data_IF_261615165987
#
_entry.id   IF_261615165987
#
_cell.length_a   1.000
_cell.length_b   1.000
_cell.length_c   1.000
_cell.angle_alpha   90.00
_cell.angle_beta   90.00
_cell.angle_gamma   90.00
#
_symmetry.space_group_name_H-M   'P 1'
#
loop_
_entity.id
_entity.type
_entity.pdbx_description
1 polymer ?
#
# COMPACT_ATOMS: atom_id res chain seq x y z
N UNK A 1 -0.72 -7.17 7.73
CA UNK A 1 1.09 -6.62 7.22
C UNK A 1 0.99 -5.80 6.09
N UNK A 2 0.20 -5.92 5.14
CA UNK A 2 0.41 -4.89 3.70
C UNK A 2 0.22 -3.58 4.03
N UNK A 3 -0.84 -3.08 5.14
CA UNK A 3 -0.81 -1.40 4.96
C UNK A 3 -0.51 -1.23 5.86
N UNK A 4 0.68 -1.78 6.95
CA UNK A 4 1.73 -1.41 7.99
C UNK A 4 3.31 -1.10 7.27
N UNK A 5 3.49 -1.68 5.80
CA UNK A 5 4.80 -2.04 4.83
C UNK A 5 4.17 -0.27 4.35
N UNK A 6 2.86 -0.39 3.48
CA UNK A 6 2.44 0.62 2.76
C UNK A 6 2.37 2.03 3.54
N UNK A 7 2.63 1.99 5.00
CA UNK A 7 2.52 3.79 5.14
C UNK A 7 4.23 3.81 5.55
N UNK A 8 4.72 3.50 5.62
CA UNK A 8 6.42 4.66 5.04
C UNK A 8 6.56 5.20 3.80
N UNK A 9 5.50 4.46 2.93
CA UNK A 9 5.84 4.85 1.06
C UNK A 9 4.17 6.17 0.52
N UNK A 10 3.62 5.92 1.95
CA UNK A 10 2.35 7.04 1.58
C UNK A 10 2.90 8.61 1.62
N UNK A 11 3.79 8.84 2.65
CA UNK A 11 4.71 10.54 2.39
C UNK A 11 5.02 10.63 1.23
N UNK A 12 5.45 10.02 -0.07
CA UNK A 12 6.29 9.87 -1.10
C UNK A 12 5.07 10.19 -2.17
N UNK A 13 3.82 9.91 -1.94
CA UNK A 13 2.79 10.36 -2.65
C UNK A 13 2.83 11.77 -3.06
N UNK A 14 2.84 12.38 -4.39
CA UNK A 14 3.23 13.64 -4.56
C UNK A 14 1.86 13.91 -5.23
N UNK A 15 1.10 15.08 -4.98
CA UNK A 15 0.07 15.68 -5.45
C UNK A 15 0.26 17.06 -5.58
N UNK A 16 -0.38 17.61 -6.96
CA UNK A 16 -0.67 19.05 -7.05
C UNK A 16 -1.62 19.51 -5.60
N UNK A 17 -2.23 18.93 -5.58
CA UNK A 17 -3.63 19.12 -4.14
C UNK A 17 -3.62 18.18 -3.36
N UNK A 18 -2.97 18.57 -2.60
CA UNK A 18 -2.39 18.05 -1.02
C UNK A 18 -3.79 17.49 -0.14
N UNK A 19 -4.54 19.05 -0.59
CA UNK A 19 -5.98 18.76 0.79
C UNK A 19 -6.89 17.39 -0.61
N UNK A 20 -7.20 17.07 -1.58
CA UNK A 20 -7.69 16.01 -1.55
C UNK A 20 -7.05 14.77 -1.81
N UNK A 21 -6.21 14.83 -1.41
CA UNK A 21 -4.65 13.67 -1.29
C UNK A 21 -5.28 13.17 -0.20
N UNK A 22 -5.24 14.17 0.93
CA UNK A 22 -5.22 13.69 2.28
C UNK A 22 -6.81 13.45 2.56
N UNK A 23 -7.95 13.52 1.67
CA UNK A 23 -9.30 13.48 1.74
C UNK A 23 -9.10 12.21 1.72
N UNK A 24 -8.84 12.10 0.31
CA UNK A 24 -8.66 10.56 -0.45
C UNK A 24 -8.12 9.35 0.42
N UNK A 25 -6.85 9.30 0.71
CA UNK A 25 -6.16 9.05 1.84
C UNK A 25 -6.92 8.53 2.98
N UNK A 26 -7.92 9.67 4.00
CA UNK A 26 -8.53 9.18 5.20
C UNK A 26 -9.81 8.23 4.29
N UNK A 27 -10.37 8.66 3.47
CA UNK A 27 -11.80 8.27 3.26
C UNK A 27 -11.56 6.50 2.98
N UNK A 28 -10.24 6.80 2.45
CA UNK A 28 -9.74 4.99 1.67
C UNK A 28 -9.58 4.07 2.86
N UNK A 29 -8.74 4.72 3.82
CA UNK A 29 -8.37 3.91 5.20
C UNK A 29 -9.92 3.71 6.19
N UNK A 30 -10.68 4.67 5.94
CA UNK A 30 -11.67 4.54 6.92
C UNK A 30 -12.75 3.39 5.94
N UNK A 31 -12.86 3.30 4.66
CA UNK A 31 -13.40 1.84 4.09
C UNK A 31 -12.70 0.55 4.71
N UNK A 32 -11.41 0.62 4.31
CA UNK A 32 -10.35 -0.43 4.25
C UNK A 32 -10.20 -0.97 6.02
N UNK A 33 -10.73 -0.33 7.23
CA UNK A 33 -10.91 -0.48 8.37
C UNK A 33 -12.45 -1.11 8.71
N UNK A 34 -13.73 -0.97 7.88
CA UNK A 34 -14.95 -1.06 8.33
C UNK A 34 -14.81 -2.42 7.67
N UNK A 35 -14.34 -2.37 6.40
CA UNK A 35 -14.18 -3.71 5.98
C UNK A 35 -13.67 -5.13 6.77
N UNK A 36 -12.29 -4.27 7.43
CA UNK A 36 -11.63 -5.62 7.94
C UNK A 36 -12.82 -6.19 9.37
N UNK A 37 -13.27 -4.85 9.82
CA UNK A 37 -14.74 -4.71 10.91
C UNK A 37 -15.91 -5.53 10.53
N UNK A 38 -15.56 -5.92 9.19
CA UNK A 38 -16.98 -6.55 8.60
C UNK A 38 -18.08 -5.56 8.17
N UNK A 39 -17.92 -4.25 8.59
CA UNK A 39 -19.17 -3.13 8.54
C UNK A 39 -19.12 -2.53 6.88
N UNK A 40 -18.13 -3.56 6.19
CA UNK A 40 -17.86 -2.67 4.58
C UNK A 40 -18.10 -3.80 3.65
N UNK A 41 -18.89 -3.77 2.19
CA UNK A 41 -19.41 -4.91 1.29
C UNK A 41 -17.89 -4.68 0.91
N UNK A 42 -17.21 -6.01 0.01
CA UNK A 42 -16.32 -5.99 -0.94
C UNK A 42 -16.51 -5.29 -1.78
N UNK A 43 -17.52 -5.00 -2.31
CA UNK A 43 -18.64 -4.01 -3.29
C UNK A 43 -17.39 -2.08 -2.86
N UNK A 44 -17.58 -1.77 -2.04
CA UNK A 44 -17.01 -0.53 -1.28
C UNK A 44 -15.64 -0.64 -1.12
N UNK A 45 -15.26 -1.87 -0.70
CA UNK A 45 -13.53 -2.04 -0.56
C UNK A 45 -13.13 -1.41 -2.16
N UNK A 46 -14.14 -2.15 -3.19
CA UNK A 46 -13.01 -2.29 -4.50
C UNK A 46 -13.46 -0.55 -4.47
N UNK A 47 -14.70 -0.05 -4.71
CA UNK A 47 -14.39 1.65 -4.97
C UNK A 47 -13.47 2.23 -4.30
N UNK A 48 -13.05 2.01 -2.90
CA UNK A 48 -12.12 2.58 -2.34
C UNK A 48 -11.10 2.25 -2.77
N UNK A 49 -10.37 1.08 -3.42
CA UNK A 49 -9.34 0.85 -4.19
C UNK A 49 -9.08 1.62 -5.53
N UNK A 50 -10.39 1.63 -6.47
CA UNK A 50 -10.44 2.76 -7.42
C UNK A 50 -9.91 3.92 -7.07
N UNK A 51 -10.33 4.72 -6.18
CA UNK A 51 -10.17 6.07 -5.42
C UNK A 51 -8.99 6.12 -5.15
N UNK A 52 -8.57 5.12 -4.34
CA UNK A 52 -6.79 4.83 -3.99
C UNK A 52 -5.91 4.83 -5.13
N UNK A 53 -6.61 4.02 -6.48
CA UNK A 53 -5.30 4.18 -7.70
C UNK A 53 -5.57 5.80 -8.43
N UNK A 54 -6.14 6.64 -8.44
CA UNK A 54 -6.53 7.96 -8.89
C UNK A 54 -5.37 8.56 -7.99
N UNK A 55 -4.53 8.55 -7.23
CA UNK A 55 -3.66 9.19 -6.49
C UNK A 55 -2.19 8.61 -7.56
N UNK A 56 -2.51 7.40 -7.75
CA UNK A 56 -1.49 7.23 -8.62
C UNK A 56 -1.56 7.58 -10.50
N UNK A 57 -2.68 7.59 -10.54
CA UNK A 57 -3.30 8.68 -12.00
C UNK A 57 -2.61 9.95 -12.03
N UNK A 58 -2.85 10.63 -10.93
CA UNK A 58 -2.29 11.94 -10.81
C UNK A 58 -1.31 12.39 -9.90
N UNK A 59 -0.21 11.02 -9.49
CA UNK A 59 0.53 12.05 -8.94
C UNK A 59 1.99 12.43 -9.97
N UNK A 60 2.69 13.26 -9.84
CA UNK A 60 3.57 14.18 -10.13
C UNK A 60 4.78 13.74 -10.46
N UNK A 61 4.96 12.18 -9.82
CA UNK A 61 6.77 11.82 -10.25
C UNK A 61 6.55 10.33 -10.23
N UNK A 62 7.10 9.60 -10.89
CA UNK A 62 6.99 8.02 -11.09
C UNK A 62 7.35 7.50 -9.45
N UNK A 63 7.77 8.07 -8.32
CA UNK A 63 8.71 7.82 -7.17
C UNK A 63 6.60 7.61 -6.82
N UNK A 64 6.44 8.86 -6.47
CA UNK A 64 4.97 8.96 -6.20
C UNK A 64 3.93 8.15 -6.73
N UNK A 65 3.76 7.96 -7.77
CA UNK A 65 3.02 6.82 -9.02
C UNK A 65 2.77 5.79 -8.55
N UNK A 66 4.48 4.84 -8.16
CA UNK A 66 4.47 3.41 -7.59
C UNK A 66 4.48 3.31 -6.10
N UNK A 67 4.35 4.49 -5.19
CA UNK A 67 3.86 4.84 -3.65
C UNK A 67 2.57 4.65 -3.70
N UNK A 68 1.94 5.66 -4.39
CA UNK A 68 0.25 5.12 -4.45
C UNK A 68 -0.25 3.73 -4.50
N UNK A 69 0.69 3.21 -5.64
CA UNK A 69 0.41 2.23 -6.24
C UNK A 69 0.63 0.61 -4.72
N UNK A 70 2.14 1.22 -3.98
CA UNK A 70 1.98 0.33 -2.95
C UNK A 70 0.49 0.12 -1.79
N UNK A 71 0.58 1.56 -1.84
CA UNK A 71 -1.09 1.96 -1.03
C UNK A 71 -2.67 0.95 -1.41
N UNK A 72 -2.29 1.44 -2.58
CA UNK A 72 -3.75 0.83 -3.07
C UNK A 72 -3.79 -0.27 -3.25
N UNK A 73 -2.64 -1.09 -3.46
CA UNK A 73 -2.81 -2.60 -3.42
C UNK A 73 -2.44 -3.26 -2.10
N UNK A 74 -2.08 -2.32 -1.06
CA UNK A 74 -2.28 -2.80 0.43
C UNK A 74 -3.83 -2.67 0.74
N UNK A 75 -4.50 -1.80 0.13
CA UNK A 75 -5.70 -1.36 0.73
C UNK A 75 -6.49 -2.63 0.07
N UNK A 76 -5.72 -3.36 -1.06
CA UNK A 76 -6.91 -4.42 -2.07
C UNK A 76 -6.40 -5.64 -1.13
N UNK A 77 -5.71 -5.99 -0.49
CA UNK A 77 -5.48 -7.04 0.80
C UNK A 77 -6.70 -7.09 1.58
N UNK A 78 -7.66 -6.59 1.88
CA UNK A 78 -9.19 -7.07 2.57
C UNK A 78 -10.33 -7.33 1.68
N UNK A 79 -9.26 -8.01 0.06
CA UNK A 79 -10.82 -8.36 -0.47
C UNK A 79 -10.08 -9.90 -0.66
N UNK A 80 -8.45 -9.50 -0.90
CA UNK A 80 -7.70 -11.14 -1.40
C UNK A 80 -6.18 -10.57 -1.30
N UNK A 81 -5.80 -11.84 -0.18
CA UNK A 81 -4.30 -11.83 0.56
C UNK A 81 -3.21 -11.39 -0.29
N UNK A 82 -3.46 -12.23 -1.79
CA UNK A 82 -2.57 -12.28 -3.04
C UNK A 82 -1.99 -10.59 -3.42
N UNK A 83 -2.90 -9.26 -2.99
CA UNK A 83 -2.21 -7.89 -3.31
C UNK A 83 -1.51 -7.77 -2.24
N UNK A 84 -0.94 -8.24 -1.12
CA UNK A 84 0.49 -8.31 -0.11
C UNK A 84 1.65 -7.93 -0.79
N UNK A 85 1.53 -9.50 -1.73
CA UNK A 85 3.28 -9.36 -2.52
C UNK A 85 3.45 -8.06 -3.99
N UNK A 86 2.24 -7.75 -4.62
CA UNK A 86 1.86 -6.81 -5.49
C UNK A 86 2.58 -5.68 -4.78
N UNK A 87 1.79 -5.18 -3.80
CA UNK A 87 2.17 -3.91 -2.97
C UNK A 87 3.56 -4.13 -2.61
N UNK A 88 3.93 -4.99 -1.97
CA UNK A 88 5.79 -5.46 -1.77
C UNK A 88 5.93 -4.86 -2.89
N UNK A 89 6.16 -5.92 -3.95
CA UNK A 89 6.67 -5.39 -5.36
C UNK A 89 6.93 -3.84 -5.59
N UNK A 90 5.81 -3.31 -5.78
CA UNK A 90 5.89 -1.98 -5.98
C UNK A 90 6.76 -0.87 -4.74
N UNK A 91 6.88 -1.44 -3.67
CA UNK A 91 7.51 -1.26 -2.50
C UNK A 91 9.15 -0.92 -2.95
N UNK A 92 9.39 -2.20 -3.52
CA UNK A 92 10.59 -2.69 -4.13
C UNK A 92 11.24 -1.36 -5.51
N UNK A 93 9.87 -1.11 -5.74
CA UNK A 93 10.17 -0.47 -7.30
C UNK A 93 10.48 1.25 -6.82
N UNK A 94 9.63 1.81 -5.45
CA UNK A 94 9.93 2.93 -5.07
C UNK A 94 11.16 2.73 -5.28
N UNK A 95 11.97 2.06 -3.64
CA UNK A 95 12.92 2.32 -3.59
C UNK A 95 14.56 1.99 -4.91
N UNK A 96 13.87 1.36 -5.84
CA UNK A 96 14.95 1.22 -7.17
C UNK A 96 14.83 2.46 -8.12
N UNK A 97 13.73 3.49 -7.81
CA UNK A 97 13.78 4.34 -8.25
C UNK A 97 14.08 5.79 -7.49
N UNK A 98 14.55 5.86 -6.41
CA UNK A 98 15.13 6.53 -5.50
C UNK A 98 16.24 6.51 -5.17
N UNK A 99 16.87 5.07 -5.60
CA UNK A 99 18.23 4.71 -5.29
C UNK A 99 18.75 4.00 -6.42
N UNK A 100 18.60 3.96 -8.03
CA UNK A 100 18.93 3.15 -9.14
C UNK A 100 20.22 2.05 -8.76
N UNK A 101 21.17 2.20 -8.46
CA UNK A 101 22.03 1.66 -8.36
C UNK A 101 22.26 1.31 -6.93
N UNK A 102 21.24 0.76 -5.90
CA UNK A 102 21.94 0.88 -4.34
C UNK A 102 20.61 -0.56 -4.49
N UNK A 103 21.72 -1.72 -5.04
CA UNK A 103 20.91 -3.15 -4.37
C UNK A 103 20.96 -3.28 -2.85
N UNK A 104 21.68 -2.35 -1.91
CA UNK A 104 21.81 -2.85 -0.84
C UNK A 104 20.28 -2.09 0.10
N UNK A 105 19.71 -1.20 -0.65
CA UNK A 105 18.83 -0.65 0.08
C UNK A 105 17.14 -1.69 -0.65
N UNK A 106 17.74 -2.10 -2.04
CA UNK A 106 16.35 -3.08 -2.08
C UNK A 106 16.12 -4.49 -1.31
N UNK A 107 17.53 -5.05 -1.24
CA UNK A 107 17.63 -6.19 -0.14
C UNK A 107 17.41 -5.58 1.17
N UNK A 108 17.46 -4.54 1.48
CA UNK A 108 17.22 -3.97 3.00
C UNK A 108 15.39 -4.17 3.42
N UNK A 109 15.07 -3.42 2.05
CA UNK A 109 13.46 -3.37 2.32
C UNK A 109 13.06 -5.10 2.23
N UNK A 110 13.58 -5.78 1.17
CA UNK A 110 12.94 -7.31 0.92
C UNK A 110 13.01 -7.65 2.34
N UNK A 111 13.99 -7.53 3.11
CA UNK A 111 14.11 -8.08 4.25
C UNK A 111 13.63 -7.98 4.94
N UNK A 112 12.93 -6.60 5.09
CA UNK A 112 12.46 -6.07 6.20
C UNK A 112 10.86 -6.56 5.84
N UNK A 113 10.14 -6.20 4.51
CA UNK A 113 9.25 -7.28 4.27
C UNK A 113 8.90 -8.62 4.46
N UNK A 114 9.59 -9.59 4.74
CA UNK A 114 9.93 -10.92 4.74
C UNK A 114 10.03 -10.96 6.42
N UNK A 115 10.24 -10.11 7.20
CA UNK A 115 10.25 -10.27 8.91
C UNK A 115 9.09 -9.88 9.02
N UNK A 116 8.08 -8.75 8.37
CA UNK A 116 6.70 -8.71 8.46
C UNK A 116 5.83 -9.19 8.06
N UNK A 117 6.34 -10.60 7.74
CA UNK A 117 5.75 -11.42 7.10
C UNK A 117 5.60 -12.66 8.23
N UNK A 118 6.46 -13.31 7.99
CA UNK A 118 7.16 -13.95 9.25
C UNK A 118 6.49 -13.79 10.69
N UNK A 119 6.63 -12.53 11.02
CA UNK A 119 5.78 -12.04 12.44
C UNK A 119 4.28 -12.36 12.37
N UNK A 120 3.76 -11.81 11.07
CA UNK A 120 2.32 -12.58 10.94
C UNK A 120 2.08 -13.81 10.48
N UNK A 121 2.86 -14.70 10.46
CA UNK A 121 2.91 -16.24 10.64
C UNK A 121 2.51 -16.36 12.16
N UNK A 122 4.02 -16.11 12.66
CA UNK A 122 3.88 -16.52 14.09
C UNK A 122 2.87 -15.98 14.54
N UNK A 123 1.92 -15.43 14.61
CA UNK A 123 0.93 -14.22 15.20
C UNK A 123 -0.30 -14.88 15.30
N UNK A 124 -0.56 -16.29 14.65
CA UNK A 124 -1.18 -17.17 14.02
C UNK A 124 -2.52 -16.34 13.52
N UNK A 125 -2.09 -15.14 12.97
CA UNK A 125 -3.51 -14.71 12.47
C UNK A 125 -3.13 -14.83 10.85
N UNK A 126 -2.75 -16.10 10.33
CA UNK A 126 -2.96 -16.86 8.84
C UNK A 126 -5.02 -17.16 8.93
N UNK A 127 -5.08 -17.40 9.98
CA UNK A 127 -6.41 -18.37 9.61
C UNK A 127 -7.94 -17.79 9.35
N UNK A 128 -6.98 -16.06 9.61
CA UNK A 128 -8.33 -15.37 9.90
C UNK A 128 -8.60 -14.09 8.49
#
# INVERSE_FOLDING_TARGET
MAMKMASSFIPLIDMEDEFEKQKILTQVREVFQARLDGRASAYELRKAGFLANKLSQQAQSQIGKYAARVFAQAVATAHMRGHAIVAADYAIKVRNLQSPDDLQLAIKERGGQIELASAFIRSGKETL
#
